data_IF_827262590961
#
_entry.id   IF_827262590961
#
_cell.length_a   1.000
_cell.length_b   1.000
_cell.length_c   1.000
_cell.angle_alpha   90.00
_cell.angle_beta   90.00
_cell.angle_gamma   90.00
#
_symmetry.space_group_name_H-M   'P 1'
#
loop_
_entity.id
_entity.type
_entity.pdbx_description
1 polymer ?
#
# COMPACT_ATOMS: atom_id res chain seq x y z
N UNK A 1 -1.76 8.13 9.93
CA UNK A 1 -0.53 8.30 9.61
C UNK A 1 -0.65 8.89 7.86
N UNK A 2 -0.49 10.19 7.64
CA UNK A 2 -0.81 10.61 6.26
C UNK A 2 0.26 10.27 5.10
N UNK A 3 -1.01 9.06 4.23
CA UNK A 3 -0.37 8.63 3.10
C UNK A 3 0.53 9.33 2.29
N UNK A 4 1.16 9.65 1.61
CA UNK A 4 1.75 10.43 0.67
C UNK A 4 1.73 10.32 -0.53
N UNK A 5 0.18 10.66 -1.19
CA UNK A 5 0.21 10.54 -2.60
C UNK A 5 0.87 11.59 -3.34
N UNK A 6 1.36 10.17 -4.70
CA UNK A 6 2.13 11.55 -5.90
C UNK A 6 0.91 11.48 -7.21
N UNK A 7 0.52 10.71 -7.16
CA UNK A 7 -0.37 10.26 -8.07
C UNK A 7 -1.91 9.29 -7.69
N UNK A 8 -3.09 10.34 -8.42
CA UNK A 8 -4.68 9.30 -8.04
C UNK A 8 -4.95 9.37 -9.16
N UNK A 9 -5.95 8.59 -9.96
CA UNK A 9 -7.02 8.85 -10.68
C UNK A 9 -8.22 7.43 -10.29
N UNK A 10 -9.02 7.34 -10.89
CA UNK A 10 -10.40 6.47 -11.07
C UNK A 10 -9.68 5.12 -11.13
N UNK A 11 -8.16 4.81 -11.95
CA UNK A 11 -7.88 3.01 -11.80
C UNK A 11 -6.67 2.90 -11.43
N UNK A 12 -5.64 4.13 -10.45
CA UNK A 12 -4.63 3.80 -10.11
C UNK A 12 -4.12 5.20 -8.84
N UNK A 13 -3.71 4.22 -7.78
CA UNK A 13 -2.95 5.20 -6.96
C UNK A 13 -1.46 5.08 -6.58
N UNK A 14 -0.74 5.88 -6.76
CA UNK A 14 0.66 6.02 -6.60
C UNK A 14 1.30 6.58 -5.35
N UNK A 15 1.78 5.80 -4.39
CA UNK A 15 2.19 6.42 -3.10
C UNK A 15 3.60 6.58 -3.45
N UNK A 16 4.02 7.61 -2.56
CA UNK A 16 5.59 7.40 -2.11
C UNK A 16 5.46 7.26 -0.77
N UNK A 17 6.18 5.88 -0.84
CA UNK A 17 5.93 5.55 0.69
C UNK A 17 7.55 5.75 1.37
N UNK A 18 6.79 6.58 3.05
CA UNK A 18 8.55 6.57 3.79
C UNK A 18 9.35 5.47 4.16
N UNK A 19 10.56 5.52 4.26
CA UNK A 19 11.42 4.36 5.05
C UNK A 19 11.15 3.68 6.21
N UNK A 20 10.74 2.97 6.57
CA UNK A 20 10.25 2.19 7.35
C UNK A 20 9.13 1.84 7.96
N UNK A 21 8.58 2.41 6.85
CA UNK A 21 6.96 1.57 6.78
C UNK A 21 6.91 0.22 5.82
N UNK A 22 6.42 -0.73 6.87
CA UNK A 22 6.33 -2.03 6.11
C UNK A 22 4.91 -1.54 5.49
N UNK A 23 4.95 -2.97 4.17
CA UNK A 23 3.92 -2.84 3.06
C UNK A 23 2.66 -3.39 3.32
N UNK A 24 3.18 -4.83 3.94
CA UNK A 24 2.58 -6.15 4.30
C UNK A 24 2.61 -6.67 5.58
N UNK A 25 1.86 -7.50 6.27
CA UNK A 25 2.02 -7.81 7.40
C UNK A 25 2.58 -9.05 7.28
N UNK A 26 4.36 -9.25 8.48
CA UNK A 26 4.43 -10.35 8.25
C UNK A 26 4.24 -11.03 9.31
N UNK A 27 5.34 -11.47 10.19
CA UNK A 27 4.71 -11.53 11.72
C UNK A 27 4.41 -11.02 12.68
N UNK A 28 5.12 -9.82 12.48
CA UNK A 28 4.97 -8.73 12.94
C UNK A 28 3.13 -7.91 12.95
N UNK A 29 2.94 -7.61 13.88
CA UNK A 29 1.54 -6.33 14.83
C UNK A 29 1.96 -4.82 14.27
N UNK A 30 2.56 -4.81 13.43
CA UNK A 30 2.91 -3.08 13.08
C UNK A 30 1.89 -2.73 12.39
N UNK A 31 1.61 -1.52 12.26
CA UNK A 31 0.48 -0.85 11.01
C UNK A 31 0.96 -1.06 9.35
N UNK A 32 0.97 -1.24 9.00
CA UNK A 32 1.21 -1.36 7.63
C UNK A 32 0.68 -0.55 6.11
N UNK A 33 1.32 -0.18 5.47
CA UNK A 33 0.74 0.46 4.28
C UNK A 33 -0.71 -0.19 3.60
N UNK A 34 -1.30 -1.66 3.90
CA UNK A 34 -1.97 -2.12 3.19
C UNK A 34 -3.20 -1.88 4.44
N UNK A 35 -3.03 -1.57 6.07
CA UNK A 35 -3.79 -1.20 6.85
C UNK A 35 -4.11 0.46 6.58
N UNK A 36 -3.19 1.33 6.21
CA UNK A 36 -3.38 2.42 6.06
C UNK A 36 -4.68 2.34 4.40
N UNK A 37 -4.29 2.02 3.71
CA UNK A 37 -4.90 1.37 2.49
C UNK A 37 -6.28 1.35 2.14
N UNK A 38 -6.37 0.11 3.11
CA UNK A 38 -7.55 -0.10 3.70
C UNK A 38 -8.93 0.77 4.61
N UNK A 39 -7.71 1.36 5.41
CA UNK A 39 -8.71 2.50 6.01
C UNK A 39 -8.83 3.76 5.34
N UNK A 40 -8.38 4.21 4.19
CA UNK A 40 -8.70 5.34 3.34
C UNK A 40 -9.53 4.64 2.02
N UNK A 41 -9.56 3.57 1.56
CA UNK A 41 -10.06 3.06 0.58
C UNK A 41 -10.63 1.93 1.13
N UNK A 42 -11.71 1.45 0.82
CA UNK A 42 -11.90 0.04 2.01
C UNK A 42 -12.84 -0.89 0.58
N UNK A 43 -12.91 -0.22 -0.40
CA UNK A 43 -13.28 -1.17 -1.44
C UNK A 43 -12.10 -1.50 -1.84
N UNK A 44 -10.70 -1.49 -1.61
CA UNK A 44 -9.25 -1.77 -2.15
C UNK A 44 -9.31 -3.20 -1.27
N UNK A 45 -10.01 -3.78 -0.62
CA UNK A 45 -10.20 -5.28 -0.17
C UNK A 45 -10.63 -6.02 -1.41
N UNK A 46 -11.15 -5.92 -2.66
CA UNK A 46 -11.62 -6.83 -3.47
C UNK A 46 -10.45 -6.60 -5.04
N UNK A 47 -9.39 -5.35 -4.62
CA UNK A 47 -8.70 -5.18 -5.85
C UNK A 47 -7.55 -6.03 -5.85
N UNK A 48 -6.99 -6.78 -6.67
CA UNK A 48 -6.36 -8.00 -6.79
C UNK A 48 -6.04 -9.57 -5.95
N UNK A 49 -5.93 -10.48 -6.86
CA UNK A 49 -6.36 -11.71 -6.55
C UNK A 49 -5.46 -12.24 -4.87
N UNK A 50 -4.73 -11.58 -4.54
CA UNK A 50 -4.54 -11.92 -2.92
C UNK A 50 -5.65 -10.86 -1.82
N UNK A 51 -5.93 -11.28 -1.16
CA UNK A 51 -6.60 -10.85 -0.02
C UNK A 51 -6.03 -10.09 1.14
N UNK A 52 -4.84 -11.07 1.25
CA UNK A 52 -3.71 -10.31 2.39
C UNK A 52 -2.76 -9.28 1.59
N UNK A 53 -2.67 -8.87 0.58
CA UNK A 53 -2.69 -7.86 -0.49
C UNK A 53 -3.18 -7.38 -1.15
N UNK A 54 -4.23 -6.27 -0.86
CA UNK A 54 -5.40 -5.84 -1.60
C UNK A 54 -4.95 -4.65 -2.48
N UNK A 55 -4.66 -4.50 -3.76
CA UNK A 55 -4.34 -3.55 -4.70
C UNK A 55 -2.98 -3.25 -4.56
N UNK A 56 -2.31 -3.83 -4.28
CA UNK A 56 -0.30 -3.79 -4.42
C UNK A 56 -0.19 -4.28 -5.06
N UNK A 57 0.24 -3.95 -6.46
CA UNK A 57 0.77 -4.67 -7.90
C UNK A 57 2.00 -4.66 -7.78
N UNK A 58 2.88 -3.79 -7.26
CA UNK A 58 4.17 -3.89 -6.58
C UNK A 58 4.53 -3.76 -5.31
N UNK A 59 5.47 -3.84 -5.11
CA UNK A 59 6.50 -3.94 -3.88
C UNK A 59 7.57 -3.53 -3.96
N UNK A 60 8.32 -2.25 -3.07
CA UNK A 60 9.83 -2.55 -2.81
C UNK A 60 9.41 -2.55 -1.17
N UNK A 61 10.46 -3.12 -0.82
CA UNK A 61 11.43 -3.97 0.15
C UNK A 61 11.13 -2.53 1.76
N UNK A 62 11.03 -2.75 2.98
CA UNK A 62 10.77 -1.93 3.84
C UNK A 62 11.81 -1.41 3.91
N UNK A 63 13.09 -1.28 3.56
CA UNK A 63 14.42 -0.06 3.71
C UNK A 63 14.36 0.48 2.29
N UNK A 64 13.58 0.43 1.51
CA UNK A 64 13.70 0.79 0.19
C UNK A 64 12.61 1.85 -0.21
N UNK A 65 13.22 3.60 -0.80
CA UNK A 65 12.57 3.85 -0.81
C UNK A 65 12.56 4.56 -2.30
N UNK A 66 10.89 4.48 -3.11
CA UNK A 66 10.67 4.22 -3.98
C UNK A 66 8.99 4.59 -4.14
N UNK A 67 8.60 4.23 -5.83
CA UNK A 67 7.42 4.48 -6.14
C UNK A 67 6.77 2.91 -6.15
N UNK A 68 5.48 3.07 -5.53
CA UNK A 68 4.78 1.95 -5.72
C UNK A 68 3.14 1.63 -5.87
N UNK A 69 3.07 1.16 -7.38
CA UNK A 69 2.00 1.09 -8.09
C UNK A 69 1.20 0.35 -8.08
N UNK A 70 -0.29 0.65 -7.53
CA UNK A 70 -1.76 -0.58 -7.69
C UNK A 70 -2.57 -0.05 -8.67
N UNK A 71 -2.82 -1.23 -9.75
CA UNK A 71 -3.58 -1.14 -10.28
C UNK A 71 -4.86 -2.48 -10.01
#
# INVERSE_FOLDING_TARGET
MKLNIVYEDEDILVINKPAGLVVHKGIKTETTLADLLVEHYPEIINVGDDKMRPGIVHRLDKDTSGLNGGR
#
